data_IF_690657590408
#
_entry.id   IF_690657590408
#
_cell.length_a   1.000
_cell.length_b   1.000
_cell.length_c   1.000
_cell.angle_alpha   90.00
_cell.angle_beta   90.00
_cell.angle_gamma   90.00
#
_symmetry.space_group_name_H-M   'P 1'
#
loop_
_entity.id
_entity.type
_entity.pdbx_description
1 polymer ?
#
# COMPACT_ATOMS: atom_id res chain seq x y z
N UNK A 1 36.39 -1.54 14.03
CA UNK A 1 35.29 -2.49 14.58
C UNK A 1 35.32 -3.44 13.51
N UNK A 2 35.49 -4.67 13.40
CA UNK A 2 35.09 -5.81 13.09
C UNK A 2 33.36 -5.62 12.46
N UNK A 3 32.67 -5.99 11.37
CA UNK A 3 31.35 -5.91 11.31
C UNK A 3 31.15 -7.62 11.36
N UNK A 4 30.28 -7.79 12.41
CA UNK A 4 30.14 -8.89 12.53
C UNK A 4 28.74 -8.98 11.88
N UNK A 5 28.72 -10.41 11.13
CA UNK A 5 27.56 -10.45 10.12
C UNK A 5 26.68 -11.89 10.69
N UNK A 6 26.11 -11.47 12.18
CA UNK A 6 25.57 -12.53 12.68
C UNK A 6 24.61 -11.45 13.98
N UNK A 7 23.49 -11.95 14.23
CA UNK A 7 22.39 -11.32 15.20
C UNK A 7 23.42 -10.87 16.46
N UNK A 8 23.33 -9.26 16.25
CA UNK A 8 24.29 -8.69 17.92
C UNK A 8 23.49 -7.54 18.38
N UNK A 9 23.55 -7.23 19.89
CA UNK A 9 23.03 -6.47 20.55
C UNK A 9 24.04 -5.75 20.95
N UNK A 10 24.57 -4.14 20.49
CA UNK A 10 25.49 -3.89 20.65
C UNK A 10 25.14 -1.63 20.28
N UNK A 11 25.51 -1.31 20.84
CA UNK A 11 25.37 0.58 21.10
C UNK A 11 26.70 1.13 20.59
N UNK A 12 26.34 2.44 20.24
CA UNK A 12 27.54 3.05 19.49
C UNK A 12 27.82 2.68 18.30
N UNK A 13 26.98 2.11 17.26
CA UNK A 13 27.11 1.97 15.94
C UNK A 13 26.27 2.81 14.80
N UNK A 14 26.90 3.38 13.62
CA UNK A 14 26.00 4.20 12.69
C UNK A 14 24.88 3.19 12.30
N UNK A 15 23.74 3.74 12.34
CA UNK A 15 22.60 3.34 12.14
C UNK A 15 22.56 3.02 9.91
N UNK A 16 22.19 4.92 9.55
CA UNK A 16 21.95 5.30 8.12
C UNK A 16 23.38 6.27 7.82
N UNK A 17 23.48 7.18 9.08
CA UNK A 17 24.21 8.06 8.67
C UNK A 17 25.36 8.16 9.48
N UNK A 18 26.33 8.88 9.74
CA UNK A 18 27.48 8.68 10.64
C UNK A 18 26.91 10.01 11.31
N UNK A 19 26.59 10.53 11.60
CA UNK A 19 25.84 11.48 12.46
C UNK A 19 24.48 11.12 13.43
N UNK A 20 23.63 9.88 12.81
CA UNK A 20 23.02 9.31 13.68
C UNK A 20 23.46 7.81 14.39
N UNK A 21 24.52 8.09 15.46
CA UNK A 21 25.04 7.78 16.28
C UNK A 21 24.51 7.35 18.07
N UNK A 22 23.68 6.72 18.16
CA UNK A 22 23.33 5.83 19.82
C UNK A 22 24.21 6.09 20.33
N UNK A 23 24.96 7.31 20.94
CA UNK A 23 26.17 6.73 22.18
C UNK A 23 25.43 6.12 23.58
N UNK A 24 23.80 6.96 23.46
CA UNK A 24 22.96 6.94 25.03
C UNK A 24 21.91 5.66 24.96
N UNK A 25 21.69 4.69 26.01
CA UNK A 25 20.38 4.32 25.95
C UNK A 25 18.77 5.04 25.68
N UNK A 26 19.02 6.27 26.03
CA UNK A 26 18.15 6.72 25.24
C UNK A 26 18.07 7.24 24.16
N UNK A 27 18.68 7.40 23.55
CA UNK A 27 19.28 7.73 22.12
C UNK A 27 18.69 6.73 20.87
N UNK A 28 19.15 5.67 21.49
CA UNK A 28 18.91 4.42 21.19
C UNK A 28 17.70 3.78 21.28
N UNK A 29 16.92 3.77 22.00
CA UNK A 29 15.66 3.68 22.50
C UNK A 29 14.69 4.55 21.08
N UNK A 30 14.98 5.80 21.44
CA UNK A 30 14.33 7.16 20.52
C UNK A 30 14.72 6.33 18.64
N UNK A 31 16.05 6.24 18.55
CA UNK A 31 15.90 5.22 17.20
C UNK A 31 15.44 4.09 16.64
N UNK A 32 15.33 3.32 17.68
CA UNK A 32 14.13 2.15 17.50
C UNK A 32 12.80 2.56 17.15
N UNK A 33 12.17 3.68 17.98
CA UNK A 33 10.93 4.12 18.02
C UNK A 33 11.00 5.13 16.65
N UNK A 34 11.87 5.95 16.25
CA UNK A 34 12.19 6.26 14.65
C UNK A 34 12.04 5.52 13.78
N UNK A 35 12.71 4.18 13.57
CA UNK A 35 12.27 3.16 12.67
C UNK A 35 11.25 2.47 12.68
N UNK A 36 10.73 2.05 13.66
CA UNK A 36 9.31 1.97 13.31
C UNK A 36 8.57 3.04 13.27
N UNK A 37 8.45 4.25 13.40
CA UNK A 37 7.77 5.20 12.65
C UNK A 37 8.07 5.45 11.21
N UNK A 38 9.04 5.09 10.43
CA UNK A 38 9.59 5.25 9.62
C UNK A 38 8.85 3.54 8.69
N UNK A 39 9.37 2.93 9.51
CA UNK A 39 8.28 1.58 8.59
C UNK A 39 6.82 1.74 8.99
N UNK A 40 6.28 1.94 9.36
CA UNK A 40 4.80 2.28 9.33
C UNK A 40 4.25 3.21 8.43
N UNK A 41 4.76 4.72 8.70
CA UNK A 41 4.89 5.37 7.54
C UNK A 41 5.01 4.82 5.91
N UNK A 42 5.86 3.79 5.83
CA UNK A 42 5.75 3.27 4.30
C UNK A 42 4.74 2.70 3.77
N UNK A 43 3.96 2.38 4.93
CA UNK A 43 2.39 1.90 4.90
C UNK A 43 1.55 2.23 4.56
N UNK A 44 1.40 3.62 5.29
CA UNK A 44 0.60 4.76 5.06
C UNK A 44 0.95 5.08 3.58
N UNK A 45 2.07 5.27 3.11
CA UNK A 45 2.32 5.90 1.62
C UNK A 45 2.42 4.82 1.06
N UNK A 46 2.25 3.80 0.58
CA UNK A 46 1.63 2.15 0.01
C UNK A 46 0.45 2.50 -0.30
N UNK A 47 -0.49 2.93 1.03
CA UNK A 47 -1.71 2.78 1.13
C UNK A 47 -2.17 4.43 -0.07
N UNK A 48 -1.68 5.22 0.42
CA UNK A 48 -1.99 6.72 -0.48
C UNK A 48 -1.67 6.81 -1.66
N UNK A 49 -0.56 5.97 -2.32
CA UNK A 49 -0.15 5.53 -3.63
C UNK A 49 -1.61 4.98 -4.35
N UNK A 50 -1.78 3.28 -3.23
CA UNK A 50 -2.95 2.63 -3.77
C UNK A 50 -4.04 3.37 -4.18
N UNK A 51 -4.38 4.45 -3.46
CA UNK A 51 -5.84 5.36 -3.68
C UNK A 51 -5.82 6.14 -4.59
N UNK A 52 -4.56 6.77 -4.85
CA UNK A 52 -4.01 8.02 -5.79
C UNK A 52 -4.07 7.10 -6.84
N UNK A 53 -3.71 5.82 -7.18
CA UNK A 53 -3.25 5.37 -8.54
C UNK A 53 -4.52 3.95 -8.67
N UNK A 54 -5.46 3.45 -7.62
CA UNK A 54 -6.26 3.22 -7.80
C UNK A 54 -7.42 3.74 -9.28
N UNK A 55 -7.28 2.60 -10.39
CA UNK A 55 -7.89 3.06 -11.78
C UNK A 55 -8.93 3.56 -11.10
N UNK A 56 -10.41 4.38 -11.75
CA UNK A 56 -11.37 4.75 -11.69
C UNK A 56 -12.16 3.47 -12.56
N UNK A 57 -11.40 1.89 -12.59
CA UNK A 57 -11.92 0.94 -13.05
C UNK A 57 -13.15 0.16 -12.02
N UNK A 58 -13.10 0.86 -10.53
CA UNK A 58 -14.26 0.80 -10.32
C UNK A 58 -16.10 1.72 -11.13
N UNK A 59 -15.48 2.37 -11.83
CA UNK A 59 -16.59 2.99 -12.87
C UNK A 59 -16.86 2.63 -14.22
N UNK A 60 -16.26 1.42 -14.60
CA UNK A 60 -16.68 1.28 -15.49
C UNK A 60 -17.20 -0.72 -15.63
N UNK A 61 -18.09 -0.83 -15.56
CA UNK A 61 -19.25 -1.52 -15.73
C UNK A 61 -18.41 -3.13 -15.15
N UNK A 62 -17.91 -3.79 -13.74
CA UNK A 62 -18.57 -4.77 -13.53
C UNK A 62 -20.81 -4.59 -13.78
N UNK A 63 -21.18 -4.96 -14.62
CA UNK A 63 -22.70 -5.01 -14.15
C UNK A 63 -22.53 -5.97 -13.18
N UNK A 64 -23.36 -5.93 -12.20
CA UNK A 64 -23.30 -6.58 -10.93
C UNK A 64 -25.51 -7.24 -11.02
N UNK A 65 -25.52 -8.13 -11.82
CA UNK A 65 -26.40 -8.86 -11.99
C UNK A 65 -26.80 -9.11 -10.91
N UNK A 66 -27.62 -7.85 -10.02
CA UNK A 66 -28.19 -7.90 -8.83
C UNK A 66 -30.17 -8.28 -9.17
N UNK A 67 -29.87 -9.60 -8.78
CA UNK A 67 -31.35 -10.41 -8.41
C UNK A 67 -31.78 -9.84 -6.84
N UNK A 68 -33.27 -8.76 -7.23
CA UNK A 68 -34.09 -8.65 -6.09
C UNK A 68 -34.89 -9.74 -5.85
N UNK A 69 -34.95 -10.76 -4.93
CA UNK A 69 -36.22 -11.53 -4.71
C UNK A 69 -37.65 -10.73 -4.06
N UNK A 70 -38.54 -10.33 -4.90
CA UNK A 70 -39.88 -10.30 -4.14
C UNK A 70 -40.53 -11.95 -3.89
N UNK A 71 -41.17 -11.65 -2.40
CA UNK A 71 -42.03 -12.57 -2.03
C UNK A 71 -42.70 -13.90 -2.60
N UNK A 72 -43.07 -13.41 -3.85
CA UNK A 72 -44.05 -14.56 -4.79
C UNK A 72 -42.55 -15.14 -5.83
N UNK A 73 -42.19 -16.16 -5.88
CA UNK A 73 -41.23 -17.13 -5.90
C UNK A 73 -41.69 -17.34 -7.56
N UNK A 74 -41.45 -16.44 -8.42
CA UNK A 74 -41.41 -16.81 -9.80
C UNK A 74 -39.85 -16.36 -10.17
N UNK A 75 -39.23 -17.24 -11.09
CA UNK A 75 -38.02 -16.80 -11.87
C UNK A 75 -38.87 -16.34 -13.28
N UNK A 76 -38.80 -15.00 -13.29
CA UNK A 76 -39.24 -14.42 -14.34
C UNK A 76 -37.46 -14.08 -15.04
N UNK A 77 -37.55 -15.45 -15.73
CA UNK A 77 -35.76 -15.04 -16.68
C UNK A 77 -36.02 -13.77 -17.21
N UNK A 78 -34.98 -12.60 -17.22
CA UNK A 78 -35.49 -11.71 -18.10
C UNK A 78 -35.06 -12.11 -19.32
N UNK A 79 -36.05 -11.37 -20.67
CA UNK A 79 -35.68 -11.60 -22.09
C UNK A 79 -34.31 -11.48 -22.34
N UNK A 80 -33.96 -12.56 -23.04
CA UNK A 80 -32.35 -12.41 -23.77
C UNK A 80 -32.47 -11.10 -24.16
N UNK A 81 -31.95 -9.60 -23.67
CA UNK A 81 -30.99 -8.60 -24.37
C UNK A 81 -30.26 -8.97 -25.42
N UNK A 82 -30.19 -8.92 -26.46
CA UNK A 82 -28.77 -9.72 -27.05
C UNK A 82 -28.05 -8.52 -26.20
N UNK A 83 -26.72 -9.58 -25.85
CA UNK A 83 -25.23 -8.53 -25.51
C UNK A 83 -24.98 -7.98 -26.64
N UNK A 84 -25.18 -6.74 -26.29
CA UNK A 84 -24.24 -5.35 -27.31
C UNK A 84 -22.98 -6.15 -26.98
N UNK A 85 -22.14 -7.24 -27.14
CA UNK A 85 -20.65 -7.38 -27.37
C UNK A 85 -20.71 -6.15 -27.77
N UNK A 86 -20.70 -5.04 -27.52
CA UNK A 86 -20.22 -3.51 -28.26
C UNK A 86 -18.82 -4.28 -28.51
N UNK A 87 -18.21 -4.23 -29.20
CA UNK A 87 -16.83 -5.04 -29.28
C UNK A 87 -15.79 -4.46 -28.52
N UNK A 88 -15.65 -5.25 -27.60
CA UNK A 88 -14.61 -4.93 -26.80
C UNK A 88 -13.34 -5.21 -27.20
N UNK A 89 -12.92 -5.08 -28.31
CA UNK A 89 -11.42 -4.76 -28.08
C UNK A 89 -11.63 -4.04 -26.82
N UNK A 90 -10.74 -4.98 -25.41
CA UNK A 90 -10.05 -4.66 -25.06
C UNK A 90 -9.19 -3.87 -25.00
N UNK A 91 -9.80 -2.71 -24.24
CA UNK A 91 -9.02 -1.54 -24.50
C UNK A 91 -7.84 -1.50 -23.83
N UNK A 92 -6.88 -1.80 -24.13
CA UNK A 92 -5.39 -1.97 -23.94
C UNK A 92 -5.32 -0.63 -23.28
N UNK A 93 -5.25 0.02 -22.53
CA UNK A 93 -5.42 1.07 -22.43
C UNK A 93 -4.48 2.45 -23.28
N UNK A 94 -4.83 2.80 -24.19
CA UNK A 94 -3.47 3.34 -25.17
C UNK A 94 -2.80 4.21 -24.34
N UNK A 95 -1.32 3.67 -24.36
CA UNK A 95 -0.30 4.22 -23.29
C UNK A 95 -0.01 5.92 -23.97
N UNK A 96 -0.73 6.85 -23.18
CA UNK A 96 -1.02 8.08 -24.38
C UNK A 96 -0.10 8.56 -23.70
N UNK A 97 0.88 9.81 -24.32
CA UNK A 97 1.94 10.35 -23.95
C UNK A 97 1.59 11.79 -22.74
N UNK A 98 0.62 12.43 -23.35
CA UNK A 98 -0.45 13.39 -22.70
C UNK A 98 -0.95 12.70 -21.37
N UNK A 99 -1.30 11.13 -20.87
CA UNK A 99 -1.64 11.04 -19.39
C UNK A 99 -0.49 10.94 -18.71
N UNK A 100 0.82 10.50 -19.05
CA UNK A 100 1.99 10.43 -18.69
C UNK A 100 2.11 11.48 -17.99
N UNK A 101 2.32 12.57 -18.74
CA UNK A 101 2.28 14.52 -18.29
C UNK A 101 1.02 14.86 -17.23
N UNK A 102 0.37 14.03 -16.83
CA UNK A 102 -0.90 14.68 -16.22
C UNK A 102 -0.43 14.24 -14.97
N UNK A 103 -0.24 16.18 -14.28
CA UNK A 103 -0.11 16.26 -12.39
C UNK A 103 -0.05 14.99 -11.76
N UNK A 104 -1.17 14.49 -12.05
CA UNK A 104 -1.44 13.17 -10.94
C UNK A 104 -0.78 12.03 -11.22
N UNK A 105 -0.20 11.57 -12.46
CA UNK A 105 1.34 10.45 -13.20
C UNK A 105 2.49 10.92 -13.01
N UNK A 106 2.67 12.17 -12.59
CA UNK A 106 3.82 12.70 -11.90
C UNK A 106 4.38 12.85 -10.43
N UNK A 107 2.82 13.11 -9.91
CA UNK A 107 3.06 12.87 -8.50
C UNK A 107 2.87 11.34 -7.70
N UNK A 108 2.23 10.61 -8.26
CA UNK A 108 2.57 9.14 -8.17
C UNK A 108 3.71 8.11 -8.23
N UNK A 109 4.39 9.31 -9.47
CA UNK A 109 5.98 9.18 -10.16
C UNK A 109 6.77 9.15 -8.34
N UNK A 110 6.57 10.30 -8.13
CA UNK A 110 7.39 11.11 -7.24
C UNK A 110 7.09 9.97 -5.66
N UNK A 111 5.95 9.43 -5.40
CA UNK A 111 5.40 9.04 -4.26
C UNK A 111 6.16 7.53 -4.60
N UNK A 112 6.00 6.72 -5.83
CA UNK A 112 6.59 5.56 -5.85
C UNK A 112 8.44 5.82 -5.23
N UNK A 113 9.45 6.95 -6.27
CA UNK A 113 10.54 7.03 -5.47
C UNK A 113 10.76 7.04 -4.09
N UNK A 114 9.89 8.18 -3.56
CA UNK A 114 10.17 8.42 -2.47
C UNK A 114 9.78 6.53 -1.45
N UNK A 115 8.76 6.19 -1.92
CA UNK A 115 8.30 4.93 -1.21
C UNK A 115 9.63 4.05 -1.43
N UNK A 116 10.41 3.97 -2.55
CA UNK A 116 11.41 2.72 -3.12
C UNK A 116 12.69 3.33 -2.25
N UNK A 117 12.77 4.85 -1.72
CA UNK A 117 13.75 5.30 -1.31
C UNK A 117 13.93 4.96 0.24
N UNK A 118 12.93 4.97 1.04
CA UNK A 118 12.58 4.41 2.25
C UNK A 118 12.81 3.00 2.43
N UNK A 119 12.26 2.17 1.97
CA UNK A 119 12.18 0.41 1.82
C UNK A 119 13.44 0.10 1.25
N UNK A 120 14.55 1.06 0.54
CA UNK A 120 15.97 0.81 0.76
C UNK A 120 16.64 1.37 1.92
N UNK A 121 16.25 2.22 2.39
CA UNK A 121 17.16 2.85 3.13
C UNK A 121 16.92 1.81 4.55
N UNK A 122 15.50 1.56 4.73
CA UNK A 122 15.22 0.17 5.73
C UNK A 122 15.90 -1.29 5.80
N UNK A 123 16.00 -1.14 4.10
CA UNK A 123 16.97 -2.38 3.79
C UNK A 123 18.24 -2.25 4.31
N UNK A 124 19.00 -0.75 4.36
CA UNK A 124 20.51 -0.86 4.50
C UNK A 124 20.36 -1.02 6.53
N UNK A 125 19.52 -0.72 7.08
CA UNK A 125 19.21 -0.51 8.21
C UNK A 125 19.21 -2.07 9.09
N UNK A 126 18.61 -2.69 8.27
CA UNK A 126 18.34 -4.21 8.30
C UNK A 126 19.78 -5.31 8.50
N UNK A 127 20.46 -4.46 7.54
CA UNK A 127 21.80 -5.25 7.19
C UNK A 127 22.91 -4.68 8.33
N UNK A 128 22.48 -4.04 9.22
CA UNK A 128 22.97 -3.92 10.51
C UNK A 128 23.22 -5.22 11.47
N UNK A 129 22.38 -5.75 10.87
CA UNK A 129 22.43 -6.90 11.96
C UNK A 129 21.84 -6.64 13.69
N UNK A 130 21.51 -5.90 13.98
CA UNK A 130 21.02 -4.59 15.31
C UNK A 130 19.78 -4.92 16.17
N UNK A 131 19.53 -6.15 16.39
CA UNK A 131 18.49 -7.42 16.65
C UNK A 131 17.19 -6.20 17.32
N UNK A 132 17.43 -5.41 18.20
CA UNK A 132 16.12 -4.30 18.41
C UNK A 132 15.73 -3.33 17.06
N UNK A 133 17.01 -2.99 16.48
CA UNK A 133 16.26 -2.32 15.64
C UNK A 133 15.74 -2.89 14.41
N UNK A 134 16.15 -4.23 14.12
CA UNK A 134 15.95 -4.96 12.75
C UNK A 134 14.31 -5.55 13.67
N UNK A 135 13.84 -5.69 14.57
CA UNK A 135 12.62 -6.16 15.47
C UNK A 135 11.19 -4.76 15.09
N UNK A 136 12.11 -3.41 15.22
CA UNK A 136 11.48 -2.14 15.76
C UNK A 136 11.09 -2.30 13.83
N UNK A 137 11.61 -2.49 13.03
CA UNK A 137 11.60 -2.42 11.66
C UNK A 137 10.41 -3.05 11.57
N UNK A 138 10.04 -4.17 11.61
CA UNK A 138 9.13 -5.43 11.39
C UNK A 138 8.08 -4.88 12.00
N UNK A 139 8.07 -4.72 13.19
CA UNK A 139 6.75 -4.25 13.97
C UNK A 139 6.14 -3.27 13.59
N UNK A 140 6.83 -2.26 13.05
CA UNK A 140 6.46 -1.17 12.44
C UNK A 140 5.51 -1.60 11.00
N UNK A 141 6.09 -2.15 10.29
CA UNK A 141 5.84 -2.85 8.49
C UNK A 141 4.55 -3.80 9.50
N UNK A 142 4.33 -4.49 10.60
CA UNK A 142 3.02 -5.44 10.67
C UNK A 142 2.17 -4.59 11.26
N UNK A 143 2.55 -3.55 12.23
CA UNK A 143 1.61 -2.56 12.74
C UNK A 143 0.67 -1.81 11.74
N UNK A 144 1.60 -0.98 10.47
CA UNK A 144 1.17 -0.42 9.56
C UNK A 144 0.66 -0.97 8.69
N UNK A 145 0.66 -2.44 8.48
CA UNK A 145 -0.26 -3.29 7.38
C UNK A 145 -1.78 -3.40 8.52
N UNK A 146 -1.50 -3.79 9.21
CA UNK A 146 -2.66 -3.93 9.89
C UNK A 146 -3.67 -2.93 10.24
N UNK A 147 -3.17 -1.40 10.57
CA UNK A 147 -3.84 -0.53 10.38
C UNK A 147 -4.54 0.24 9.32
N UNK A 148 -3.98 -0.42 8.21
CA UNK A 148 -3.52 0.28 6.85
C UNK A 148 -4.89 -0.39 6.29
N UNK A 149 -4.90 -2.56 6.76
CA UNK A 149 -5.61 -3.07 6.03
C UNK A 149 -7.26 -2.68 6.15
N UNK A 150 -8.07 -3.03 7.29
CA UNK A 150 -9.59 -2.30 7.92
C UNK A 150 -10.03 -0.95 6.65
N UNK A 151 -9.49 -0.27 6.50
CA UNK A 151 -9.58 1.40 5.78
C UNK A 151 -9.49 0.95 4.37
N UNK A 152 -9.33 -0.12 3.41
CA UNK A 152 -8.88 -0.33 2.61
C UNK A 152 -10.19 -1.48 1.95
N UNK A 153 -10.74 -2.27 2.94
CA UNK A 153 -12.13 -3.38 2.91
C UNK A 153 -13.21 -2.02 2.91
N UNK A 154 -13.50 -0.85 4.02
CA UNK A 154 -14.59 -0.11 4.40
C UNK A 154 -14.85 0.54 2.40
N UNK A 155 -13.30 0.94 2.07
CA UNK A 155 -13.79 1.85 0.35
C UNK A 155 -14.80 1.31 -0.68
N UNK A 156 -14.31 -0.59 -0.65
CA UNK A 156 -14.79 -1.14 -1.26
C UNK A 156 -16.47 -2.02 -0.98
N UNK A 157 -16.66 -1.95 0.56
CA UNK A 157 -17.96 -2.23 0.89
C UNK A 157 -18.46 -1.05 0.38
N UNK A 158 -18.59 0.21 0.60
CA UNK A 158 -19.04 0.99 0.23
C UNK A 158 -19.91 1.44 -1.40
N UNK A 159 -18.42 0.97 -2.20
CA UNK A 159 -18.71 0.92 -3.41
C UNK A 159 -20.25 -0.21 -4.00
N UNK A 160 -20.16 -1.29 -3.34
CA UNK A 160 -21.27 -2.38 -3.46
C UNK A 160 -22.50 -2.62 -2.94
N UNK A 161 -22.95 -1.76 -2.07
CA UNK A 161 -23.87 -1.73 -1.13
C UNK A 161 -25.06 -0.71 -1.65
N UNK A 162 -25.49 -1.03 -2.77
CA UNK A 162 -26.77 -0.16 -3.64
C UNK A 162 -27.82 -0.86 -4.36
N UNK A 163 -27.87 -2.80 -3.98
CA UNK A 163 -28.95 -3.31 -5.22
C UNK A 163 -30.05 -3.50 -5.01
N UNK A 164 -30.73 -3.33 -3.36
CA UNK A 164 -31.73 -3.78 -3.09
C UNK A 164 -32.35 -3.10 -1.82
N UNK A 165 -32.41 -1.45 -2.32
CA UNK A 165 -32.86 -0.39 -0.86
C UNK A 165 -34.41 -0.83 -1.20
#
# INVERSE_FOLDING_TARGET
>A
MMMMMYFHYRIGEPILFREWLPQNLLAYIFSCFGIFLIAFGLEVLKFVRSRFLAPKIAQKSATAECCCSNNEGIWEIPETRPLKFDNQEDSIVPFTRSSLLAKSHIFSSILLFLQHFIDYSLMLVAMTYNIPIVLSLFAGHTVGYFVVGPMMSLEQADSVGGCCS
#
